data_IF_451850608074
#
_entry.id   IF_451850608074
#
_cell.length_a   1.000
_cell.length_b   1.000
_cell.length_c   1.000
_cell.angle_alpha   90.00
_cell.angle_beta   90.00
_cell.angle_gamma   90.00
#
_symmetry.space_group_name_H-M   'P 1'
#
loop_
_entity.id
_entity.type
_entity.pdbx_description
1 polymer ?
#
# COMPACT_ATOMS: atom_id res chain seq x y z
N UNK A 1 7.00 1.33 -33.89
CA UNK A 1 6.56 -0.25 -34.36
C UNK A 1 5.10 -0.82 -32.71
N UNK A 2 4.47 -1.04 -33.00
CA UNK A 2 3.20 -1.31 -32.18
C UNK A 2 3.58 -2.44 -31.67
N UNK A 3 3.28 -3.11 -30.43
CA UNK A 3 3.33 -4.29 -30.16
C UNK A 3 2.11 -4.78 -28.90
N UNK A 4 1.38 -5.79 -29.19
CA UNK A 4 0.32 -6.05 -28.58
C UNK A 4 0.91 -5.65 -27.08
N UNK A 5 -0.62 -5.45 -26.14
CA UNK A 5 -0.42 -5.66 -24.83
C UNK A 5 -0.44 -6.56 -23.84
N UNK A 6 -0.04 -6.85 -22.65
CA UNK A 6 0.16 -8.30 -22.51
C UNK A 6 -0.69 -7.65 -21.54
N UNK A 7 -1.99 -8.28 -20.95
CA UNK A 7 -3.28 -7.97 -19.77
C UNK A 7 -2.71 -8.96 -18.34
N UNK A 8 -3.03 -8.93 -17.17
CA UNK A 8 -2.44 -8.96 -16.13
C UNK A 8 -3.47 -10.20 -16.05
N UNK A 9 -2.81 -11.50 -15.36
CA UNK A 9 -3.29 -12.82 -15.54
C UNK A 9 -4.19 -12.80 -14.08
N UNK A 10 -4.68 -11.03 -13.41
CA UNK A 10 -4.99 -11.48 -11.73
C UNK A 10 -6.47 -11.35 -12.53
N UNK A 11 -7.01 -12.72 -11.91
CA UNK A 11 -8.65 -12.66 -12.30
C UNK A 11 -9.35 -11.40 -11.13
N UNK A 12 -8.82 -10.96 -10.05
CA UNK A 12 -9.33 -10.41 -8.95
C UNK A 12 -8.51 -9.05 -9.28
N UNK A 13 -9.02 -7.71 -9.18
CA UNK A 13 -8.73 -6.56 -9.29
C UNK A 13 -8.64 -6.09 -7.98
N UNK A 14 -7.76 -5.81 -7.38
CA UNK A 14 -7.93 -5.15 -6.04
C UNK A 14 -9.16 -4.15 -5.54
N UNK A 15 -9.68 -4.38 -4.77
CA UNK A 15 -10.42 -2.94 -4.22
C UNK A 15 -9.67 -2.07 -3.78
N UNK A 16 -8.95 -2.06 -3.39
CA UNK A 16 -8.38 -0.94 -2.72
C UNK A 16 -6.62 -0.44 -3.64
N UNK A 17 -6.81 0.55 -3.70
CA UNK A 17 -5.77 1.68 -4.48
C UNK A 17 -4.34 1.55 -3.84
N UNK A 18 -3.38 1.70 -4.62
CA UNK A 18 -2.00 1.55 -3.14
C UNK A 18 -0.72 2.66 -4.14
N UNK A 19 -1.05 3.36 -3.20
CA UNK A 19 0.71 4.15 -3.39
C UNK A 19 1.83 4.28 -2.44
N UNK A 20 3.03 4.60 -2.65
CA UNK A 20 4.01 4.59 -1.62
C UNK A 20 4.91 5.87 -1.72
N UNK A 21 5.01 6.43 -0.55
CA UNK A 21 5.29 7.51 0.02
C UNK A 21 6.44 7.49 0.42
N UNK A 22 7.55 8.41 0.04
CA UNK A 22 9.22 7.99 0.68
C UNK A 22 9.33 9.11 1.64
N UNK A 23 8.86 10.27 1.42
CA UNK A 23 8.93 11.59 2.25
C UNK A 23 7.47 12.33 2.54
N UNK A 24 7.28 12.98 3.18
CA UNK A 24 6.15 13.75 3.89
C UNK A 24 5.58 14.75 2.97
N UNK A 25 6.97 15.42 2.01
CA UNK A 25 6.11 15.94 0.81
C UNK A 25 5.02 15.54 0.05
N UNK A 26 5.99 14.03 -0.25
CA UNK A 26 4.85 13.50 -0.99
C UNK A 26 3.52 12.98 -0.93
N UNK A 27 3.88 12.70 0.75
CA UNK A 27 2.15 12.50 0.91
C UNK A 27 1.50 13.12 1.42
N UNK A 28 2.02 14.86 1.54
CA UNK A 28 0.81 15.98 1.72
C UNK A 28 0.45 16.40 0.36
N UNK A 29 1.23 15.85 -0.99
CA UNK A 29 0.20 15.87 -2.00
C UNK A 29 -0.38 15.27 -2.61
N UNK A 30 -0.70 13.79 -2.46
CA UNK A 30 -1.22 12.48 -2.04
C UNK A 30 -2.33 13.31 -1.40
N UNK A 31 -2.35 13.46 0.14
CA UNK A 31 -3.30 13.69 0.56
C UNK A 31 -3.98 15.37 0.12
N UNK A 32 -3.70 16.09 -0.55
CA UNK A 32 -4.13 17.11 -1.25
C UNK A 32 -5.32 16.71 -2.82
N UNK A 33 -4.27 16.04 -3.32
CA UNK A 33 -4.97 14.93 -4.98
C UNK A 33 -6.48 14.17 -4.13
N UNK A 34 -6.32 13.65 -3.08
CA UNK A 34 -7.83 13.35 -2.56
C UNK A 34 -8.51 13.89 -1.97
N UNK A 35 -8.43 15.00 -1.71
CA UNK A 35 -9.29 16.32 -1.15
C UNK A 35 -9.19 16.20 0.49
N UNK A 36 -8.36 16.22 1.22
CA UNK A 36 -8.28 15.85 2.25
C UNK A 36 -8.12 17.55 3.16
N UNK A 37 -8.90 17.65 3.95
CA UNK A 37 -8.29 18.82 4.67
C UNK A 37 -7.45 18.85 5.43
N UNK A 38 -6.37 19.95 4.94
CA UNK A 38 -5.00 19.72 6.26
C UNK A 38 -5.11 19.82 7.73
N UNK A 39 -6.17 20.37 8.01
CA UNK A 39 -6.55 19.98 9.57
C UNK A 39 -6.93 18.35 9.94
N UNK A 40 -6.90 17.53 8.78
CA UNK A 40 -7.10 16.20 8.78
C UNK A 40 -5.85 15.41 8.51
N UNK A 41 -4.83 15.86 7.97
CA UNK A 41 -3.88 14.94 7.90
C UNK A 41 -3.17 14.24 8.71
N UNK A 42 -3.09 12.99 8.46
CA UNK A 42 -2.42 12.47 9.69
C UNK A 42 -0.85 12.28 9.57
N UNK A 43 -0.04 12.45 10.70
CA UNK A 43 0.96 12.02 10.82
C UNK A 43 1.52 11.09 9.77
N UNK A 44 3.40 11.54 9.23
CA UNK A 44 3.31 11.30 7.98
C UNK A 44 3.64 9.20 8.25
N UNK A 45 4.14 9.24 9.42
CA UNK A 45 4.65 7.84 10.04
C UNK A 45 4.00 8.01 11.47
N UNK A 46 3.11 6.55 11.94
CA UNK A 46 3.06 6.42 13.63
C UNK A 46 4.35 6.79 14.22
N UNK A 47 4.03 7.49 15.63
CA UNK A 47 4.95 7.48 16.15
C UNK A 47 5.99 6.04 16.97
N UNK A 48 7.04 6.84 16.95
CA UNK A 48 8.38 5.04 16.92
C UNK A 48 8.05 4.60 15.93
N UNK A 49 7.59 4.20 14.69
CA UNK A 49 7.56 3.73 13.74
C UNK A 49 8.42 4.22 12.54
N UNK A 50 8.90 2.91 11.72
CA UNK A 50 9.69 3.06 10.10
C UNK A 50 8.84 3.51 9.14
N UNK A 51 7.77 3.00 9.12
CA UNK A 51 6.67 2.82 7.84
C UNK A 51 5.02 2.89 8.51
N UNK A 52 4.18 3.28 7.53
CA UNK A 52 2.99 2.95 8.57
C UNK A 52 1.83 3.29 7.28
N UNK A 53 0.77 2.51 7.31
CA UNK A 53 0.01 2.21 6.12
C UNK A 53 -1.31 2.75 6.86
N UNK A 54 -1.76 4.31 5.91
CA UNK A 54 -2.69 5.15 6.26
C UNK A 54 -4.38 4.44 5.17
N UNK A 55 -5.16 4.65 5.45
CA UNK A 55 -6.70 4.23 4.62
C UNK A 55 -7.49 5.24 4.73
N UNK A 56 -7.66 5.61 3.29
CA UNK A 56 -8.60 6.51 3.22
C UNK A 56 -9.92 5.87 2.40
N UNK A 57 -11.20 6.21 2.62
CA UNK A 57 -12.70 5.74 1.91
C UNK A 57 -13.33 7.11 1.54
N UNK A 58 -13.13 7.41 0.46
CA UNK A 58 -13.84 8.17 -0.58
C UNK A 58 -15.36 7.95 -1.16
N UNK A 59 -16.65 7.66 -0.49
CA UNK A 59 -17.80 6.99 -1.05
C UNK A 59 -17.20 5.50 -1.22
N UNK A 60 -17.48 4.89 -2.21
CA UNK A 60 -17.06 3.87 -2.80
C UNK A 60 -15.86 2.92 -2.88
N UNK A 61 -14.73 4.12 -3.10
CA UNK A 61 -13.64 3.83 -3.17
C UNK A 61 -13.00 3.94 -1.66
N UNK A 62 -11.72 3.06 -2.43
CA UNK A 62 -10.66 2.89 -0.83
C UNK A 62 -9.57 2.96 -1.14
N UNK A 63 -8.42 3.37 -0.83
CA UNK A 63 -7.09 3.48 -1.13
C UNK A 63 -6.26 3.78 -0.08
N UNK A 64 -5.24 3.69 -0.06
CA UNK A 64 -4.20 3.37 1.01
C UNK A 64 -2.56 3.90 0.74
N UNK A 65 -2.16 4.42 1.62
CA UNK A 65 -0.93 5.27 1.18
C UNK A 65 -0.02 4.47 2.12
N UNK A 66 0.91 4.04 2.08
CA UNK A 66 1.99 3.62 2.39
C UNK A 66 3.50 4.56 3.01
N UNK A 67 3.48 5.18 4.08
CA UNK A 67 4.55 6.10 4.37
C UNK A 67 5.51 5.12 4.48
N UNK A 68 6.89 5.55 4.01
CA UNK A 68 8.02 4.59 4.49
C UNK A 68 9.32 6.04 4.70
N UNK A 69 9.64 6.16 6.26
CA UNK A 69 10.64 6.65 6.59
C UNK A 69 11.87 6.27 5.97
N UNK A 70 12.78 7.15 5.28
CA UNK A 70 13.85 6.50 4.66
C UNK A 70 14.80 7.82 5.15
N UNK A 71 15.67 6.50 6.40
CA UNK A 71 17.06 6.68 7.36
C UNK A 71 18.30 6.93 6.26
N UNK A 72 19.36 7.46 6.85
CA UNK A 72 20.37 7.90 5.52
C UNK A 72 21.62 5.88 5.77
N UNK A 73 21.00 5.23 7.02
CA UNK A 73 21.52 4.12 7.01
C UNK A 73 20.87 2.85 7.02
N UNK A 74 19.83 2.87 6.55
CA UNK A 74 18.75 1.74 6.38
C UNK A 74 19.39 0.49 5.29
N UNK A 75 19.12 -0.38 5.15
CA UNK A 75 19.61 -0.90 4.34
C UNK A 75 18.45 -1.94 3.28
N UNK A 76 18.30 -2.02 2.07
CA UNK A 76 17.51 -2.53 1.35
C UNK A 76 16.49 -3.93 2.17
N UNK A 77 17.30 -4.13 2.84
CA UNK A 77 16.43 -6.10 3.43
C UNK A 77 15.51 -5.09 4.43
N UNK A 78 16.35 -4.37 5.12
CA UNK A 78 15.61 -3.59 6.19
C UNK A 78 13.97 -2.96 5.56
N UNK A 79 14.03 -1.82 4.37
CA UNK A 79 12.85 -1.53 4.18
C UNK A 79 12.03 -2.31 3.52
N UNK A 80 12.90 -3.24 3.09
CA UNK A 80 11.72 -4.75 2.16
C UNK A 80 10.98 -5.64 3.29
N UNK A 81 12.01 -5.73 4.45
CA UNK A 81 10.98 -5.81 5.81
C UNK A 81 9.81 -5.27 6.12
N UNK A 82 10.36 -4.05 6.11
CA UNK A 82 8.77 -2.74 6.28
C UNK A 82 7.69 -3.23 5.42
N UNK A 83 8.28 -2.98 4.03
CA UNK A 83 6.98 -3.03 3.24
C UNK A 83 6.25 -4.36 3.35
N UNK A 84 7.06 -5.46 3.38
CA UNK A 84 6.09 -7.22 3.82
C UNK A 84 5.30 -6.75 4.92
N UNK A 85 5.81 -6.02 6.08
CA UNK A 85 4.84 -5.67 7.01
C UNK A 85 3.88 -5.03 6.59
N UNK A 86 3.74 -3.96 6.01
CA UNK A 86 2.46 -3.32 5.51
C UNK A 86 1.82 -4.02 4.69
N UNK A 87 2.38 -4.45 3.48
CA UNK A 87 1.98 -5.62 2.75
C UNK A 87 1.11 -6.26 3.46
N UNK A 88 0.87 -6.82 4.32
CA UNK A 88 -0.12 -7.62 5.50
C UNK A 88 -0.91 -7.00 5.81
N UNK A 89 -0.76 -5.50 6.10
CA UNK A 89 -2.24 -4.64 6.97
C UNK A 89 -2.90 -4.15 5.70
N UNK A 90 -2.05 -4.14 4.49
CA UNK A 90 -3.37 -4.27 3.01
C UNK A 90 -4.26 -5.25 2.99
N UNK A 91 -3.60 -6.39 3.00
CA UNK A 91 -3.99 -7.56 2.59
C UNK A 91 -5.49 -7.97 3.71
N UNK A 92 -4.91 -7.81 5.07
CA UNK A 92 -6.11 -7.93 5.42
C UNK A 92 -7.46 -6.63 5.47
N UNK A 93 -7.17 -5.25 5.10
CA UNK A 93 -7.96 -4.46 4.70
C UNK A 93 -8.91 -5.06 3.40
N UNK A 94 -7.72 -5.68 2.64
CA UNK A 94 -8.31 -6.23 1.41
C UNK A 94 -9.21 -7.32 1.13
N UNK A 95 -9.14 -8.61 2.31
CA UNK A 95 -9.83 -9.32 2.38
C UNK A 95 -10.88 -8.98 3.34
N UNK A 96 -11.17 -7.52 4.14
CA UNK A 96 -12.24 -7.58 4.37
C UNK A 96 -13.23 -6.91 3.26
N UNK A 97 -12.67 -6.19 3.02
CA UNK A 97 -13.42 -5.64 1.64
C UNK A 97 -14.37 -6.58 0.57
N UNK A 98 -13.52 -7.48 0.51
CA UNK A 98 -13.91 -9.01 -0.48
C UNK A 98 -14.94 -10.04 0.23
N UNK A 99 -14.56 -9.40 1.37
CA UNK A 99 -16.02 -10.11 2.61
C UNK A 99 -15.22 -11.79 2.41
N UNK A 100 -14.12 -12.07 2.59
CA UNK A 100 -13.23 -13.69 2.92
C UNK A 100 -12.59 -13.57 4.33
N UNK A 101 -13.76 -13.69 4.83
CA UNK A 101 -13.35 -14.22 6.68
C UNK A 101 -12.23 -15.64 6.80
N UNK A 102 -12.41 -16.71 5.60
CA UNK A 102 -11.33 -17.44 6.15
C UNK A 102 -10.81 -17.97 4.29
N UNK A 103 -10.17 -17.11 4.21
CA UNK A 103 -9.29 -17.05 2.88
C UNK A 103 -8.28 -19.19 2.86
N UNK A 104 -8.35 -19.10 1.86
CA UNK A 104 -6.77 -20.46 1.52
C UNK A 104 -5.89 -19.84 2.26
N UNK A 105 -4.65 -20.68 2.20
CA UNK A 105 -3.34 -20.36 2.65
C UNK A 105 -2.96 -20.11 1.56
N UNK A 106 -2.99 -20.53 0.72
CA UNK A 106 -2.21 -20.51 -0.92
C UNK A 106 -2.48 -19.39 -1.12
N UNK A 107 -4.32 -19.13 -1.50
CA UNK A 107 -4.75 -17.51 -1.73
C UNK A 107 -4.06 -16.22 -1.14
N UNK A 108 -4.15 -16.80 0.33
CA UNK A 108 -3.42 -15.49 0.94
C UNK A 108 -1.84 -15.31 0.93
N UNK A 109 -1.47 -16.31 1.01
CA UNK A 109 0.10 -15.92 0.86
C UNK A 109 0.14 -15.42 -0.96
N UNK A 110 -0.23 -15.80 -2.24
CA UNK A 110 -0.36 -15.13 -3.02
C UNK A 110 -0.63 -13.44 -2.91
N UNK A 111 -1.36 -13.25 -2.55
CA UNK A 111 -2.29 -12.05 -2.31
C UNK A 111 -1.29 -11.18 -1.32
N UNK A 112 -0.10 -11.76 -0.47
CA UNK A 112 0.52 -10.83 0.31
C UNK A 112 2.35 -10.67 -0.69
N UNK A 113 1.99 -11.76 -1.48
CA UNK A 113 3.04 -11.50 -2.10
C UNK A 113 3.14 -10.50 -3.00
N UNK A 114 1.77 -10.95 -4.06
CA UNK A 114 1.71 -9.50 -4.97
C UNK A 114 1.69 -8.19 -4.52
N UNK A 115 1.35 -8.03 -3.28
CA UNK A 115 1.23 -6.60 -2.41
C UNK A 115 2.77 -6.48 -1.91
N UNK A 116 3.47 -6.78 -1.76
CA UNK A 116 4.91 -7.33 -1.53
C UNK A 116 5.77 -6.70 -2.48
N UNK A 117 5.56 -7.33 -3.71
CA UNK A 117 6.14 -6.92 -4.84
C UNK A 117 5.84 -5.67 -5.42
N UNK A 118 4.67 -5.01 -5.78
CA UNK A 118 4.18 -4.09 -6.30
C UNK A 118 4.79 -2.81 -5.65
N UNK A 119 4.79 -3.00 -4.12
CA UNK A 119 5.78 -1.81 -2.93
C UNK A 119 6.78 -2.07 -3.25
N UNK A 120 7.91 -2.79 -3.25
CA UNK A 120 9.61 -3.17 -3.65
C UNK A 120 9.36 -2.63 -4.56
N UNK A 121 8.55 -3.33 -5.46
CA UNK A 121 8.51 -2.30 -7.46
C UNK A 121 9.00 -0.72 -7.14
N UNK A 122 7.55 -0.57 -6.47
CA UNK A 122 7.12 1.13 -6.23
C UNK A 122 9.03 2.03 -5.70
N UNK A 123 9.36 1.07 -4.73
CA UNK A 123 10.48 1.64 -4.07
C UNK A 123 12.01 1.82 -4.62
#
# INVERSE_FOLDING_TARGET
MSKGIWLNRSLIVSPIRMALCKNEKQFMQELKRLKIKESEFPDFVSWGADATTHFFKKGREECCIVCLRTAKNITRVQVYSLLVHEAVHIWQAVKECIGEEDPSKEFEAYSIQAISQELMGAY
#
